data_IF_411026732722
#
_entry.id   IF_411026732722
#
_cell.length_a   1.000
_cell.length_b   1.000
_cell.length_c   1.000
_cell.angle_alpha   90.00
_cell.angle_beta   90.00
_cell.angle_gamma   90.00
#
_symmetry.space_group_name_H-M   'P 1'
#
loop_
_entity.id
_entity.type
_entity.pdbx_description
1 polymer ?
#
# COMPACT_ATOMS: atom_id res chain seq x y z
N UNK A 1 86.51 13.88 -8.45
CA UNK A 1 85.14 13.36 -8.98
C UNK A 1 84.58 12.47 -8.67
N UNK A 2 84.41 11.98 -8.01
CA UNK A 2 83.24 10.44 -7.52
C UNK A 2 81.96 11.24 -6.78
N UNK A 3 80.93 10.80 -7.27
CA UNK A 3 79.53 11.02 -7.11
C UNK A 3 78.83 9.97 -6.60
N UNK A 4 78.53 11.13 -5.09
CA UNK A 4 77.70 10.63 -4.31
C UNK A 4 76.04 9.94 -4.99
N UNK A 5 75.26 8.65 -4.90
CA UNK A 5 74.47 8.64 -5.40
C UNK A 5 73.57 8.11 -3.62
N UNK A 6 72.68 8.91 -3.47
CA UNK A 6 71.60 9.03 -2.08
C UNK A 6 70.88 7.80 -3.02
N UNK A 7 70.00 6.69 -2.70
CA UNK A 7 69.22 5.67 -2.58
C UNK A 7 68.62 6.34 -1.49
N UNK A 8 66.73 6.85 -2.58
CA UNK A 8 65.54 7.17 -1.28
C UNK A 8 64.89 5.97 -1.61
N UNK A 9 64.73 5.10 -0.54
CA UNK A 9 63.54 3.91 -0.11
C UNK A 9 62.02 5.02 -0.05
N UNK A 10 61.64 5.09 -0.77
CA UNK A 10 60.09 5.12 -0.60
C UNK A 10 59.32 3.96 -0.37
N UNK A 11 58.75 3.52 0.84
CA UNK A 11 58.13 2.95 1.33
C UNK A 11 56.73 3.36 1.11
N UNK A 12 56.22 2.97 0.36
CA UNK A 12 54.54 3.02 -0.16
C UNK A 12 54.18 2.32 0.80
N UNK A 13 53.18 2.30 1.64
CA UNK A 13 52.21 1.70 2.85
C UNK A 13 50.57 1.43 1.69
N UNK A 14 50.93 0.25 1.22
CA UNK A 14 49.48 0.14 0.54
C UNK A 14 48.34 -0.48 1.38
N UNK A 15 47.80 0.53 1.90
CA UNK A 15 46.54 0.09 2.74
C UNK A 15 45.67 -1.14 1.92
N UNK A 16 45.69 -1.82 2.08
CA UNK A 16 44.47 -2.96 1.56
C UNK A 16 43.34 -2.59 2.02
N UNK A 17 42.56 -1.41 1.12
CA UNK A 17 40.83 -1.72 1.21
C UNK A 17 40.66 -3.04 1.72
N UNK A 18 40.17 -3.50 2.47
CA UNK A 18 39.57 -5.09 2.37
C UNK A 18 37.48 -4.21 1.99
N UNK A 19 37.60 -4.25 0.68
CA UNK A 19 36.07 -4.23 0.06
C UNK A 19 35.34 -5.41 0.77
N UNK A 20 34.58 -5.19 1.89
CA UNK A 20 33.81 -5.73 2.49
C UNK A 20 32.70 -5.24 2.00
N UNK A 21 32.49 -6.87 1.25
CA UNK A 21 31.26 -7.31 0.27
C UNK A 21 30.11 -7.00 1.45
N UNK A 22 29.36 -6.00 1.14
CA UNK A 22 27.81 -6.22 1.96
C UNK A 22 27.56 -7.66 1.57
N UNK A 23 27.25 -7.86 2.84
CA UNK A 23 26.18 -9.80 2.85
C UNK A 23 24.74 -8.82 2.83
N UNK A 24 24.55 -9.50 1.33
CA UNK A 24 22.80 -8.91 1.38
C UNK A 24 21.90 -9.11 2.60
N UNK A 25 21.23 -8.42 3.38
CA UNK A 25 20.62 -7.67 4.28
C UNK A 25 18.95 -8.31 3.68
N UNK A 26 18.72 -8.86 4.91
CA UNK A 26 16.92 -8.80 4.94
C UNK A 26 16.54 -8.05 5.95
N UNK A 27 15.94 -7.07 5.34
CA UNK A 27 15.16 -6.22 6.24
C UNK A 27 13.52 -7.11 6.33
N UNK A 28 13.53 -7.01 8.01
CA UNK A 28 13.11 -8.24 8.76
C UNK A 28 11.85 -7.79 9.41
N UNK A 29 12.14 -6.01 10.08
CA UNK A 29 11.16 -5.64 10.85
C UNK A 29 11.45 -6.72 12.13
N UNK A 30 12.03 -7.42 12.60
CA UNK A 30 12.44 -8.08 13.65
C UNK A 30 12.09 -8.10 15.40
N UNK A 31 12.35 -6.56 15.32
CA UNK A 31 11.74 -5.84 16.25
C UNK A 31 10.38 -5.63 16.58
N UNK A 32 9.66 -5.62 15.27
CA UNK A 32 7.84 -5.22 15.24
C UNK A 32 7.09 -6.06 16.21
N UNK A 33 6.47 -6.03 17.22
CA UNK A 33 6.05 -7.09 18.13
C UNK A 33 4.33 -6.76 17.92
N UNK A 34 3.72 -5.74 17.36
CA UNK A 34 2.49 -5.27 16.55
C UNK A 34 2.80 -5.20 15.45
N UNK A 35 1.13 -5.22 14.67
CA UNK A 35 1.35 -4.75 13.05
C UNK A 35 1.28 -3.09 12.94
N UNK A 36 1.14 -2.42 14.14
CA UNK A 36 1.38 -0.84 13.50
C UNK A 36 2.66 -1.29 13.62
N UNK A 37 3.64 -1.52 14.63
CA UNK A 37 5.14 -1.74 14.60
C UNK A 37 5.97 -2.45 13.17
N UNK A 38 4.93 -3.06 12.99
CA UNK A 38 5.51 -3.39 11.17
C UNK A 38 5.24 -2.95 9.97
N UNK A 39 3.65 -2.00 9.99
CA UNK A 39 4.00 -1.29 9.07
C UNK A 39 4.72 0.01 9.54
N UNK A 40 4.72 0.50 10.42
CA UNK A 40 6.13 1.55 10.48
C UNK A 40 7.24 1.31 10.04
N UNK A 41 8.17 0.12 10.44
CA UNK A 41 9.31 -0.51 10.54
C UNK A 41 8.98 -0.49 8.77
N UNK A 42 8.24 -0.79 7.77
CA UNK A 42 8.24 -1.13 6.69
C UNK A 42 8.08 -0.03 5.71
N UNK A 43 7.73 0.90 5.96
CA UNK A 43 7.30 2.38 5.93
C UNK A 43 8.32 3.12 5.93
N UNK A 44 9.50 3.13 7.15
CA UNK A 44 10.55 3.31 7.26
C UNK A 44 11.68 3.21 6.29
N UNK A 45 11.68 1.64 5.69
CA UNK A 45 12.64 1.48 4.47
C UNK A 45 12.02 1.66 3.55
N UNK A 46 10.81 1.98 3.23
CA UNK A 46 10.18 2.36 1.40
C UNK A 46 11.47 3.23 0.78
N UNK A 47 11.34 2.96 -0.67
CA UNK A 47 11.89 4.30 -1.31
C UNK A 47 11.41 5.19 -1.19
N UNK A 48 12.10 6.43 -0.86
CA UNK A 48 11.32 7.78 -0.43
C UNK A 48 11.20 8.78 -2.50
N UNK A 49 10.51 9.90 -1.69
CA UNK A 49 10.02 10.84 -3.04
C UNK A 49 11.36 11.26 -3.71
N UNK A 50 11.87 11.03 -5.20
CA UNK A 50 12.33 11.51 -5.86
C UNK A 50 13.71 10.19 -6.19
N UNK A 51 13.56 9.35 -5.07
CA UNK A 51 14.76 8.22 -4.88
C UNK A 51 15.20 7.41 -6.29
N UNK A 52 14.83 7.88 -7.18
CA UNK A 52 14.78 6.85 -8.48
C UNK A 52 15.30 5.20 -7.82
N UNK A 53 14.64 4.67 -6.88
CA UNK A 53 14.71 3.29 -6.46
C UNK A 53 13.50 2.58 -7.36
N UNK A 54 12.04 3.10 -6.88
CA UNK A 54 11.28 1.86 -7.87
C UNK A 54 11.83 1.20 -8.87
N UNK A 55 10.99 -0.12 -8.76
CA UNK A 55 11.58 -1.21 -9.72
C UNK A 55 10.15 -1.34 -10.09
N UNK A 56 9.92 -1.24 -11.47
CA UNK A 56 8.67 -1.44 -12.45
C UNK A 56 8.28 -3.73 -12.00
N UNK A 57 7.41 -3.82 -11.51
CA UNK A 57 7.69 -5.73 -11.41
C UNK A 57 7.20 -6.18 -12.88
N UNK A 58 8.01 -7.19 -13.20
CA UNK A 58 7.82 -7.41 -14.84
C UNK A 58 6.36 -8.39 -14.20
N UNK A 59 5.30 -8.69 -15.51
CA UNK A 59 4.43 -9.62 -15.58
C UNK A 59 4.26 -10.90 -15.15
N UNK A 60 5.79 -11.53 -15.33
CA UNK A 60 6.09 -12.96 -14.19
C UNK A 60 5.95 -12.72 -12.90
N UNK A 61 6.78 -11.69 -12.13
CA UNK A 61 6.51 -11.34 -10.95
C UNK A 61 5.26 -10.77 -10.66
N UNK A 62 4.31 -10.46 -11.37
CA UNK A 62 3.10 -10.37 -10.80
C UNK A 62 2.11 -11.00 -10.54
N UNK A 63 2.23 -12.04 -11.92
CA UNK A 63 1.64 -13.34 -12.13
C UNK A 63 1.79 -14.48 -10.97
N UNK A 64 3.23 -14.27 -10.17
CA UNK A 64 3.66 -14.97 -9.02
C UNK A 64 3.08 -14.33 -8.10
N UNK A 65 3.03 -13.41 -7.79
CA UNK A 65 2.48 -12.33 -6.80
C UNK A 65 1.12 -12.70 -6.26
N UNK A 66 -0.22 -12.35 -7.59
CA UNK A 66 -1.01 -12.94 -7.57
C UNK A 66 -1.43 -14.50 -7.15
N UNK A 67 -0.57 -15.51 -7.59
CA UNK A 67 -0.70 -16.94 -7.11
C UNK A 67 -0.33 -16.83 -5.59
N UNK A 68 0.42 -16.32 -5.06
CA UNK A 68 0.64 -16.45 -3.50
C UNK A 68 -0.41 -15.52 -2.88
N UNK A 69 -0.48 -14.49 -3.03
CA UNK A 69 -1.99 -13.62 -2.69
C UNK A 69 -2.91 -14.43 -2.47
N UNK A 70 -3.69 -15.46 -3.93
CA UNK A 70 -4.26 -16.03 -3.90
C UNK A 70 -4.23 -17.70 -2.41
N UNK A 71 -3.39 -18.17 -2.94
CA UNK A 71 -2.87 -19.01 -1.34
C UNK A 71 -2.95 -18.37 0.18
N UNK A 72 -2.58 -17.48 -0.07
CA UNK A 72 -2.60 -16.51 1.52
C UNK A 72 -4.34 -16.31 2.31
N UNK A 73 -4.93 -15.93 0.85
CA UNK A 73 -6.73 -15.97 1.19
C UNK A 73 -6.87 -16.92 1.27
N UNK A 74 -6.42 -18.38 0.37
CA UNK A 74 -6.94 -19.73 1.09
C UNK A 74 -6.32 -20.15 2.20
N UNK A 75 -5.59 -19.52 3.31
CA UNK A 75 -5.24 -19.70 4.36
C UNK A 75 -3.70 -20.66 4.32
N UNK A 76 -3.10 -20.48 3.01
CA UNK A 76 -1.61 -21.05 2.75
C UNK A 76 -0.94 -19.94 3.47
N UNK A 77 -0.11 -20.14 4.32
CA UNK A 77 0.75 -19.32 5.12
C UNK A 77 2.72 -19.20 5.12
N UNK A 78 2.26 -20.75 4.59
CA UNK A 78 3.90 -21.33 4.51
C UNK A 78 4.52 -21.80 3.14
N UNK A 79 3.30 -21.51 2.52
CA UNK A 79 3.70 -21.56 0.76
C UNK A 79 5.05 -21.20 0.49
N UNK A 80 6.13 -22.21 -0.40
CA UNK A 80 7.12 -21.38 -1.29
C UNK A 80 6.94 -20.61 -1.88
N UNK A 81 7.45 -19.91 -2.00
CA UNK A 81 7.81 -18.25 -2.85
C UNK A 81 7.69 -18.98 -4.16
N UNK A 82 7.59 -18.74 -5.64
CA UNK A 82 8.19 -18.73 -6.74
C UNK A 82 9.25 -18.17 -6.79
N UNK A 83 10.22 -18.41 -7.74
CA UNK A 83 11.91 -18.16 -7.73
C UNK A 83 11.81 -16.98 -8.57
N UNK A 84 10.68 -16.49 -8.90
CA UNK A 84 10.81 -14.85 -9.39
C UNK A 84 10.55 -13.96 -8.38
N UNK A 85 10.88 -14.56 -7.26
CA UNK A 85 10.24 -13.58 -6.15
C UNK A 85 10.24 -13.95 -4.80
N UNK A 86 11.35 -15.13 -4.68
CA UNK A 86 11.81 -15.57 -3.34
C UNK A 86 13.70 -14.93 -2.92
N UNK A 87 14.24 -14.14 -4.20
CA UNK A 87 15.42 -13.60 -4.43
C UNK A 87 14.90 -12.11 -3.48
N UNK A 88 13.74 -11.90 -3.23
CA UNK A 88 13.36 -10.38 -2.28
C UNK A 88 12.34 -10.41 -1.77
N UNK A 89 11.39 -11.36 -1.73
CA UNK A 89 10.53 -11.08 -0.38
C UNK A 89 9.87 -13.07 -0.11
N UNK A 90 9.83 -12.25 1.35
CA UNK A 90 9.16 -13.27 2.01
C UNK A 90 7.69 -13.32 2.65
N UNK A 91 7.30 -14.85 3.15
CA UNK A 91 6.16 -14.61 3.54
C UNK A 91 7.01 -15.23 4.68
N UNK A 92 5.54 -14.36 6.41
CA UNK A 92 5.86 -14.76 7.23
C UNK A 92 4.52 -14.87 8.25
N UNK A 93 4.55 -15.70 9.03
CA UNK A 93 3.60 -15.43 10.40
C UNK A 93 3.85 -15.12 11.28
N UNK A 94 3.32 -14.03 11.58
CA UNK A 94 3.62 -12.94 12.54
C UNK A 94 2.27 -13.15 13.68
N UNK A 95 2.67 -12.96 14.86
CA UNK A 95 1.96 -12.84 16.07
C UNK A 95 1.76 -11.55 16.73
N UNK A 96 0.69 -10.88 16.08
CA UNK A 96 0.87 -9.54 17.17
C UNK A 96 0.37 -9.37 18.92
N UNK A 97 1.06 -8.93 19.84
CA UNK A 97 1.94 -9.11 21.36
C UNK A 97 0.35 -8.25 21.29
N UNK A 98 -0.35 -7.49 20.89
CA UNK A 98 -1.34 -6.63 21.54
C UNK A 98 -2.57 -7.12 21.57
N UNK A 99 -3.15 -8.29 20.26
CA UNK A 99 -4.14 -8.89 20.10
C UNK A 99 -3.89 -10.91 20.39
N UNK A 100 -2.63 -11.05 20.51
CA UNK A 100 -1.91 -12.40 20.77
C UNK A 100 -2.53 -13.11 19.21
N UNK A 101 -3.33 -13.06 18.16
CA UNK A 101 -3.87 -13.14 17.08
C UNK A 101 -2.60 -13.32 15.81
N UNK A 102 -2.37 -14.26 14.76
CA UNK A 102 -1.66 -14.53 13.88
C UNK A 102 -2.43 -14.11 12.60
N UNK A 103 -0.76 -13.21 11.87
CA UNK A 103 -1.59 -12.59 10.72
C UNK A 103 -0.05 -13.04 9.32
N UNK A 104 -0.73 -13.74 8.35
CA UNK A 104 -0.09 -13.61 7.21
C UNK A 104 0.67 -12.53 6.65
N UNK A 105 2.04 -12.56 6.16
CA UNK A 105 2.61 -11.13 5.91
C UNK A 105 3.88 -11.46 4.80
N UNK A 106 2.89 -11.24 3.32
CA UNK A 106 4.10 -11.09 2.57
C UNK A 106 4.89 -10.00 1.90
N UNK A 107 5.95 -9.97 2.43
CA UNK A 107 6.49 -8.51 1.82
C UNK A 107 7.98 -8.50 1.22
N UNK A 108 8.26 -7.39 0.71
CA UNK A 108 9.58 -7.54 0.29
C UNK A 108 10.76 -7.36 1.81
N UNK A 109 12.04 -8.02 1.20
CA UNK A 109 13.07 -7.83 1.95
C UNK A 109 14.78 -7.80 1.98
N UNK A 110 14.53 -7.71 0.75
CA UNK A 110 15.97 -7.83 -0.17
C UNK A 110 16.56 -5.92 0.04
N UNK A 111 17.80 -5.90 0.63
CA UNK A 111 18.57 -4.78 0.79
C UNK A 111 20.00 -5.39 0.76
N UNK A 112 20.50 -5.12 -0.94
CA UNK A 112 22.12 -5.85 -1.29
C UNK A 112 22.64 -4.77 -1.09
N UNK A 113 22.51 -3.47 -1.36
CA UNK A 113 23.42 -2.32 -1.01
C UNK A 113 23.52 -1.85 0.67
N UNK A 114 22.83 -2.15 1.42
CA UNK A 114 22.80 -2.47 2.96
C UNK A 114 22.58 -1.03 3.35
N UNK A 115 21.98 -0.21 2.23
CA UNK A 115 21.18 1.37 3.32
C UNK A 115 20.16 1.22 4.00
N UNK A 116 19.33 0.42 4.31
CA UNK A 116 18.04 0.22 5.07
C UNK A 116 16.84 0.27 4.29
N UNK A 117 16.53 0.33 2.60
CA UNK A 117 15.90 0.52 1.73
C UNK A 117 15.31 -0.63 1.28
N UNK A 118 14.12 -1.14 1.00
CA UNK A 118 14.03 -2.19 -0.03
C UNK A 118 14.64 -1.96 -1.17
N UNK A 119 15.11 -3.24 -2.35
CA UNK A 119 15.69 -2.67 -3.38
C UNK A 119 14.61 -2.45 -4.36
N UNK A 120 13.56 -2.57 -4.71
CA UNK A 120 12.36 -2.40 -5.46
C UNK A 120 10.90 -1.18 -5.05
N UNK A 121 10.65 -2.17 -4.00
CA UNK A 121 9.13 -1.02 -3.73
C UNK A 121 8.05 -1.89 -3.85
N UNK A 122 7.63 -3.32 -3.84
CA UNK A 122 6.99 -4.34 -3.58
C UNK A 122 5.37 -3.37 -3.20
N UNK A 123 5.98 -3.31 -1.89
CA UNK A 123 4.44 -3.29 -0.33
C UNK A 123 4.72 -4.50 0.26
N UNK A 124 3.72 -4.62 1.08
CA UNK A 124 3.34 -5.58 2.01
C UNK A 124 1.66 -6.08 2.32
N UNK A 125 1.61 -6.98 2.04
CA UNK A 125 0.57 -7.85 1.88
C UNK A 125 0.28 -8.44 3.19
N UNK A 126 -1.44 -8.04 3.80
CA UNK A 126 -1.39 -9.11 5.33
C UNK A 126 -2.86 -9.08 4.99
N UNK A 127 -2.86 -11.09 5.37
CA UNK A 127 -4.08 -11.95 5.63
C UNK A 127 -4.09 -12.34 7.38
N UNK A 128 -5.31 -11.97 7.35
CA UNK A 128 -6.11 -13.01 8.67
C UNK A 128 -6.80 -13.89 8.41
N UNK A 129 -6.80 -14.63 8.18
CA UNK A 129 -7.22 -16.30 7.97
C UNK A 129 -8.47 -16.66 9.12
N UNK A 130 -8.55 -16.01 10.00
CA UNK A 130 -9.90 -16.01 11.41
C UNK A 130 -10.53 -14.62 10.79
N UNK A 131 -10.74 -13.86 10.08
CA UNK A 131 -11.59 -12.73 9.60
C UNK A 131 -12.82 -13.06 9.66
N UNK A 132 -13.48 -11.85 10.29
CA UNK A 132 -14.79 -11.66 10.47
C UNK A 132 -15.48 -11.16 9.43
N UNK A 133 -14.54 -9.88 8.88
CA UNK A 133 -15.48 -9.13 7.83
C UNK A 133 -14.25 -9.80 6.97
N UNK A 134 -15.01 -9.62 5.63
CA UNK A 134 -14.42 -9.39 3.98
C UNK A 134 -14.14 -8.35 3.34
N UNK A 135 -13.53 -7.94 3.94
CA UNK A 135 -12.82 -6.32 3.69
C UNK A 135 -11.55 -6.18 3.44
N UNK A 136 -11.54 -5.44 2.67
CA UNK A 136 -9.69 -5.30 2.18
C UNK A 136 -9.58 -3.81 2.45
N UNK A 137 -8.89 -3.65 3.71
CA UNK A 137 -7.65 -2.26 3.87
C UNK A 137 -6.80 -1.70 3.09
N UNK A 138 -6.51 -0.68 2.16
CA UNK A 138 -5.48 -0.64 1.35
C UNK A 138 -4.66 1.02 1.68
N UNK A 139 -3.26 1.20 1.60
CA UNK A 139 -3.17 2.28 2.11
C UNK A 139 -2.18 2.67 0.39
N UNK A 140 -2.57 3.23 -0.44
CA UNK A 140 -2.20 3.57 -2.17
C UNK A 140 -0.58 4.48 -1.75
N UNK A 141 -0.60 5.43 -0.77
CA UNK A 141 0.48 6.67 -0.51
C UNK A 141 1.01 6.64 0.79
N UNK A 142 1.78 5.74 1.12
CA UNK A 142 2.24 5.74 2.33
C UNK A 142 3.69 6.77 2.25
N UNK A 143 4.02 7.17 2.99
CA UNK A 143 4.95 8.59 3.10
C UNK A 143 4.09 9.68 2.89
N UNK A 144 3.94 9.86 1.35
CA UNK A 144 3.17 11.12 0.67
C UNK A 144 1.88 11.50 1.81
N UNK A 145 0.63 10.25 2.28
CA UNK A 145 -0.09 10.65 3.20
C UNK A 145 0.07 10.06 4.49
N UNK A 146 0.78 10.92 4.67
CA UNK A 146 1.62 10.14 6.63
C UNK A 146 0.35 9.87 6.97
N UNK A 147 0.45 8.84 7.92
CA UNK A 147 -0.27 8.33 8.92
C UNK A 147 -1.59 7.31 8.25
N UNK A 148 -1.84 7.17 6.94
CA UNK A 148 -3.25 6.51 6.57
C UNK A 148 -2.47 4.81 6.35
N UNK A 149 -1.18 4.65 6.31
CA UNK A 149 -0.85 3.45 6.67
C UNK A 149 -1.00 2.58 7.86
N UNK A 150 -0.83 3.35 8.92
CA UNK A 150 -1.00 3.17 10.45
C UNK A 150 -2.64 3.12 10.64
N UNK A 151 -3.31 4.11 10.14
CA UNK A 151 -4.75 4.09 10.38
C UNK A 151 -5.55 2.93 9.58
N UNK A 152 -5.24 2.42 8.37
CA UNK A 152 -5.34 1.70 7.85
C UNK A 152 -5.44 0.17 8.37
N UNK A 153 -3.69 -0.30 9.10
CA UNK A 153 -3.71 -1.18 9.62
C UNK A 153 -4.01 -1.38 10.90
N UNK A 154 -4.71 -0.39 11.68
CA UNK A 154 -4.99 -0.73 12.83
C UNK A 154 -6.14 -0.89 12.67
N UNK A 155 -6.87 -0.07 12.14
CA UNK A 155 -8.60 -0.36 11.53
C UNK A 155 -8.35 -2.21 10.58
N UNK A 156 -7.90 -2.41 9.80
CA UNK A 156 -7.46 -3.75 9.31
C UNK A 156 -7.88 -5.05 10.66
N UNK A 157 -6.91 -4.69 11.41
CA UNK A 157 -6.62 -5.16 13.19
C UNK A 157 -8.18 -5.43 13.34
N UNK A 158 -8.52 -4.02 14.05
CA UNK A 158 -9.88 -3.97 15.30
C UNK A 158 -10.58 -4.17 14.58
N UNK A 159 -10.74 -3.94 13.60
CA UNK A 159 -12.63 -4.56 12.78
C UNK A 159 -12.31 -6.02 12.04
N UNK A 160 -11.13 -7.05 12.21
CA UNK A 160 -10.95 -8.33 12.16
C UNK A 160 -11.26 -8.47 10.47
N UNK A 161 -11.15 -7.53 9.40
CA UNK A 161 -10.79 -7.62 8.60
C UNK A 161 -9.82 -8.82 7.48
N UNK A 162 -10.62 -9.32 6.46
CA UNK A 162 -9.49 -10.47 5.89
C UNK A 162 -8.68 -9.91 5.64
N UNK A 163 -8.07 -8.90 4.67
CA UNK A 163 -7.12 -8.48 4.04
C UNK A 163 -6.33 -6.92 4.45
N UNK A 164 -5.16 -6.97 4.20
CA UNK A 164 -4.37 -5.70 4.07
C UNK A 164 -3.29 -5.58 3.10
N UNK A 165 -3.09 -4.49 2.77
CA UNK A 165 -1.97 -3.73 1.78
C UNK A 165 -1.66 -2.17 2.08
N UNK A 166 0.06 -2.54 2.23
CA UNK A 166 0.46 -1.14 1.81
C UNK A 166 0.98 -1.09 0.45
N UNK A 167 1.44 -0.31 -0.03
CA UNK A 167 2.26 0.30 -1.23
C UNK A 167 3.53 0.14 -1.11
N UNK A 168 4.43 0.07 -1.76
CA UNK A 168 5.94 -0.34 -1.05
C UNK A 168 6.99 0.96 -1.71
N UNK A 169 6.52 1.90 -2.20
CA UNK A 169 7.14 2.49 -1.89
C UNK A 169 6.52 4.47 -2.19
N UNK A 170 7.19 5.69 -1.74
CA UNK A 170 6.81 6.69 -2.13
C UNK A 170 5.96 7.20 -3.44
N UNK A 171 4.77 7.67 -3.86
CA UNK A 171 4.08 7.70 -4.89
C UNK A 171 4.55 8.41 -5.66
N UNK A 172 6.09 9.01 -5.84
CA UNK A 172 6.51 9.93 -6.94
C UNK A 172 7.92 9.49 -5.92
N UNK A 173 8.39 8.08 -6.44
CA UNK A 173 9.50 7.23 -5.82
C UNK A 173 10.18 6.94 -7.18
N UNK A 174 10.25 7.41 -8.37
CA UNK A 174 10.31 6.84 -9.48
C UNK A 174 10.39 8.64 -10.48
N UNK A 175 11.27 8.48 -11.36
CA UNK A 175 11.26 10.12 -11.93
C UNK A 175 10.92 9.55 -13.53
N UNK A 176 9.97 8.44 -13.69
CA UNK A 176 9.50 8.15 -15.07
C UNK A 176 8.36 8.54 -14.76
N UNK A 177 7.67 9.16 -15.63
CA UNK A 177 6.26 9.08 -15.70
C UNK A 177 5.24 7.85 -16.01
N UNK A 178 4.02 7.77 -15.48
CA UNK A 178 3.27 6.52 -16.48
C UNK A 178 2.54 6.77 -17.46
N UNK A 179 2.68 6.02 -18.40
CA UNK A 179 1.64 5.58 -19.15
C UNK A 179 0.41 5.85 -18.71
N UNK A 180 0.42 5.39 -17.75
CA UNK A 180 -1.40 4.68 -17.36
C UNK A 180 -2.21 6.13 -16.88
N UNK A 181 -1.76 7.03 -16.42
CA UNK A 181 -2.25 8.60 -15.80
C UNK A 181 -1.01 9.75 -15.92
N UNK A 182 -1.43 10.17 -16.80
CA UNK A 182 -0.57 11.24 -17.15
C UNK A 182 -0.18 11.96 -15.42
N UNK A 183 1.25 12.99 -15.57
CA UNK A 183 1.26 13.42 -14.02
C UNK A 183 1.37 12.88 -12.71
N UNK A 184 1.64 11.60 -13.09
CA UNK A 184 1.51 10.69 -12.31
C UNK A 184 3.07 10.06 -12.20
N UNK A 185 3.94 9.76 -11.54
CA UNK A 185 4.75 8.74 -11.36
C UNK A 185 4.61 7.53 -11.55
N UNK A 186 5.31 6.51 -12.64
CA UNK A 186 5.11 4.65 -12.77
C UNK A 186 5.16 4.90 -11.14
N UNK A 187 5.46 4.92 -10.06
CA UNK A 187 6.00 4.13 -8.56
C UNK A 187 4.71 4.66 -7.77
N UNK A 188 3.39 5.71 -8.48
CA UNK A 188 1.82 5.87 -8.06
C UNK A 188 1.12 4.87 -8.12
N UNK A 189 1.28 3.68 -6.58
CA UNK A 189 0.00 2.45 -6.97
C UNK A 189 -0.99 2.60 -7.19
N UNK A 190 -2.11 3.86 -6.88
CA UNK A 190 -2.97 3.98 -6.99
C UNK A 190 -3.37 4.53 -8.63
N UNK A 191 -2.76 5.08 -9.49
CA UNK A 191 -2.66 5.74 -10.73
C UNK A 191 -1.68 4.83 -11.79
N UNK A 192 -1.34 3.75 -11.73
CA UNK A 192 -0.27 2.87 -12.25
C UNK A 192 -0.81 1.72 -12.09
N UNK A 193 -0.88 0.76 -13.49
CA UNK A 193 -0.87 -1.14 -13.18
C UNK A 193 -0.15 -1.66 -12.89
N UNK A 194 1.64 -1.32 -13.59
CA UNK A 194 2.45 -1.91 -13.07
C UNK A 194 3.08 -1.80 -11.92
N UNK A 195 2.72 -2.86 -10.81
CA UNK A 195 2.43 -2.81 -8.94
C UNK A 195 2.07 -3.75 -8.65
N UNK A 196 2.83 -4.45 -7.73
CA UNK A 196 2.10 -5.34 -6.77
C UNK A 196 0.56 -5.45 -6.28
N UNK A 197 0.63 -3.69 -5.92
CA UNK A 197 -0.90 -3.23 -5.12
C UNK A 197 -1.79 -3.34 -6.50
N UNK A 198 -1.78 -3.03 -7.75
CA UNK A 198 -2.89 -3.24 -8.41
C UNK A 198 -2.79 -5.04 -9.01
N UNK A 199 -1.62 -5.50 -9.12
CA UNK A 199 -1.75 -7.22 -8.79
C UNK A 199 -2.86 -7.76 -7.91
N UNK A 200 -2.53 -7.00 -6.56
CA UNK A 200 -3.55 -7.49 -5.50
C UNK A 200 -5.08 -7.20 -5.99
N UNK A 201 -5.25 -6.45 -5.80
CA UNK A 201 -6.48 -5.57 -6.28
C UNK A 201 -6.79 -7.14 -7.73
N UNK A 202 -6.56 -7.34 -8.62
CA UNK A 202 -6.60 -8.03 -9.82
C UNK A 202 -7.18 -9.43 -8.87
N UNK A 203 -6.33 -10.23 -8.22
CA UNK A 203 -6.12 -11.35 -7.40
C UNK A 203 -7.27 -11.44 -6.59
N UNK A 204 -7.79 -10.27 -5.97
CA UNK A 204 -9.04 -10.23 -4.73
C UNK A 204 -10.67 -10.09 -5.92
N UNK A 205 -10.47 -9.63 -6.55
CA UNK A 205 -11.64 -9.53 -7.78
C UNK A 205 -11.64 -11.05 -7.91
N UNK A 206 -10.81 -11.20 -8.55
CA UNK A 206 -10.92 -12.57 -8.75
C UNK A 206 -11.10 -13.92 -8.16
N UNK A 207 -10.82 -13.91 -6.55
CA UNK A 207 -11.08 -14.66 -5.55
C UNK A 207 -12.67 -14.34 -5.42
N UNK A 208 -12.78 -13.04 -4.75
CA UNK A 208 -14.31 -13.42 -4.42
C UNK A 208 -14.87 -13.93 -5.83
N UNK A 209 -14.70 -12.80 -6.76
CA UNK A 209 -15.75 -13.31 -8.23
C UNK A 209 -17.08 -12.27 -7.50
N UNK A 210 -18.44 -13.02 -7.47
CA UNK A 210 -19.27 -12.17 -7.04
C UNK A 210 -19.74 -12.38 -5.68
N UNK A 211 -18.86 -12.60 -4.94
CA UNK A 211 -19.13 -12.68 -3.47
C UNK A 211 -18.90 -11.59 -2.81
N UNK A 212 -19.77 -11.30 -1.87
CA UNK A 212 -19.78 -9.77 -0.96
C UNK A 212 -18.66 -9.83 -0.48
N UNK A 213 -18.01 -8.67 -0.88
CA UNK A 213 -16.54 -8.08 -0.26
C UNK A 213 -16.46 -6.01 -0.42
N UNK A 214 -15.59 -5.53 0.35
CA UNK A 214 -15.00 -4.22 -0.28
C UNK A 214 -13.65 -4.10 0.02
N UNK A 215 -13.04 -3.11 -0.92
CA UNK A 215 -12.27 -2.98 -0.62
C UNK A 215 -12.57 -1.47 0.14
N UNK A 216 -11.34 -0.60 1.43
CA UNK A 216 -11.21 0.60 1.48
C UNK A 216 -9.72 0.94 1.28
N UNK A 217 -9.89 2.36 0.39
CA UNK A 217 -8.45 2.45 -0.07
C UNK A 217 -8.76 4.25 0.67
N UNK A 218 -7.35 3.79 1.47
CA UNK A 218 -7.11 4.99 2.34
C UNK A 218 -6.17 5.89 1.79
N UNK A 219 -6.56 7.61 2.00
CA UNK A 219 -5.90 8.17 0.81
C UNK A 219 -5.74 9.59 1.99
N UNK A 220 -4.71 10.62 1.77
CA UNK A 220 -4.40 11.30 2.46
C UNK A 220 -5.22 12.82 1.65
N UNK A 221 -5.45 14.03 2.19
CA UNK A 221 -5.73 15.43 1.43
C UNK A 221 -5.08 16.47 2.37
N UNK A 222 -4.36 17.03 1.81
CA UNK A 222 -3.81 18.53 2.28
C UNK A 222 -5.41 19.50 2.92
N UNK A 223 -4.98 20.25 4.00
CA UNK A 223 -6.02 20.72 4.51
C UNK A 223 -7.30 21.94 3.39
N UNK A 224 -5.88 22.52 2.52
CA UNK A 224 -6.82 23.38 1.63
C UNK A 224 -7.01 22.90 0.50
N UNK A 225 -6.73 21.32 0.32
CA UNK A 225 -7.59 21.09 -1.07
C UNK A 225 -9.01 20.48 -1.15
N UNK A 226 -9.56 20.04 0.13
CA UNK A 226 -10.77 20.19 0.03
C UNK A 226 -11.59 20.71 1.48
N UNK A 227 -10.96 22.25 1.38
CA UNK A 227 -11.38 23.01 2.31
C UNK A 227 -12.92 23.00 3.10
N UNK A 228 -13.46 23.21 2.85
CA UNK A 228 -15.26 22.53 3.24
C UNK A 228 -15.40 21.43 3.72
N UNK A 229 -14.69 20.47 4.03
CA UNK A 229 -15.07 19.18 4.32
C UNK A 229 -13.84 18.58 5.17
N UNK A 230 -13.69 17.78 6.18
CA UNK A 230 -12.79 16.76 6.67
C UNK A 230 -12.31 16.06 5.88
N UNK A 231 -13.68 14.99 5.76
CA UNK A 231 -12.95 13.83 5.22
C UNK A 231 -14.23 13.74 3.75
N UNK A 232 -13.55 13.23 2.67
CA UNK A 232 -14.46 12.67 1.57
C UNK A 232 -14.61 11.44 1.32
N UNK A 233 -15.63 11.11 1.29
CA UNK A 233 -15.88 9.64 0.79
C UNK A 233 -16.39 9.48 -0.30
N UNK A 234 -15.78 8.53 -1.69
CA UNK A 234 -15.90 8.24 -3.04
C UNK A 234 -16.23 6.89 -3.16
N UNK A 235 -16.74 6.69 -4.39
CA UNK A 235 -16.49 4.69 -5.01
C UNK A 235 -16.23 5.01 -6.45
N UNK A 236 -15.25 5.90 -6.88
CA UNK A 236 -14.54 6.08 -7.70
C UNK A 236 -14.86 6.74 -9.17
N UNK A 237 -16.64 7.19 -9.31
CA UNK A 237 -17.08 8.17 -10.00
C UNK A 237 -17.31 9.38 -9.50
N UNK A 238 -17.95 10.19 -10.23
CA UNK A 238 -18.37 11.29 -10.37
C UNK A 238 -19.74 11.44 -10.32
N UNK A 239 -20.05 10.37 -9.42
CA UNK A 239 -21.85 10.37 -9.69
C UNK A 239 -22.31 10.24 -8.13
N UNK A 240 -22.91 11.34 -7.50
CA UNK A 240 -23.92 11.32 -6.04
C UNK A 240 -24.12 10.20 -6.55
N UNK A 241 -23.90 9.35 -4.58
CA UNK A 241 -24.01 8.18 -4.33
C UNK A 241 -25.82 7.77 -4.08
N UNK A 242 -26.32 6.70 -4.53
CA UNK A 242 -27.78 6.31 -4.09
C UNK A 242 -28.11 5.57 -2.95
N UNK A 243 -29.34 5.95 -2.34
CA UNK A 243 -29.98 5.55 -1.30
C UNK A 243 -29.22 4.02 -1.02
N UNK A 244 -28.53 3.94 0.54
CA UNK A 244 -27.62 2.46 0.69
C UNK A 244 -26.35 1.89 0.16
N UNK A 245 -26.06 2.99 -0.91
CA UNK A 245 -24.70 3.08 -1.01
C UNK A 245 -23.75 2.66 0.27
N UNK A 246 -23.04 2.24 0.36
CA UNK A 246 -22.07 1.79 1.47
C UNK A 246 -21.33 3.03 1.57
N UNK A 247 -20.83 3.87 0.75
CA UNK A 247 -19.78 5.14 1.38
C UNK A 247 -20.81 6.33 2.12
N UNK A 248 -22.37 6.36 1.68
CA UNK A 248 -23.62 6.95 2.35
C UNK A 248 -24.00 6.26 3.93
N UNK A 249 -23.84 4.76 4.11
CA UNK A 249 -23.84 4.08 5.26
C UNK A 249 -22.86 4.64 5.91
N UNK A 250 -21.30 4.52 5.86
CA UNK A 250 -20.12 4.85 6.39
C UNK A 250 -20.74 6.37 6.71
N UNK A 251 -20.80 7.19 5.82
CA UNK A 251 -21.02 8.65 6.46
C UNK A 251 -22.07 9.31 7.78
N UNK A 252 -23.30 8.14 7.40
CA UNK A 252 -24.13 8.10 8.43
C UNK A 252 -23.60 7.72 9.64
N UNK A 253 -22.99 6.71 9.80
CA UNK A 253 -21.96 6.19 11.11
C UNK A 253 -20.96 6.99 11.52
N UNK A 254 -20.18 7.09 10.53
CA UNK A 254 -19.32 7.94 11.26
C UNK A 254 -20.11 9.59 11.34
N UNK A 255 -21.02 10.28 11.12
CA UNK A 255 -22.13 11.69 12.04
C UNK A 255 -22.53 10.95 13.08
N UNK A 256 -22.73 10.03 13.32
CA UNK A 256 -23.35 8.99 15.29
C UNK A 256 -21.99 8.96 16.05
N UNK A 257 -20.67 8.88 15.33
CA UNK A 257 -19.86 8.33 16.77
C UNK A 257 -19.29 10.09 16.87
N UNK A 258 -19.05 10.78 15.65
CA UNK A 258 -17.98 12.18 15.68
C UNK A 258 -19.27 13.31 14.82
N UNK A 259 -19.91 13.88 15.88
CA UNK A 259 -21.23 14.43 14.99
C UNK A 259 -20.50 15.75 14.80
N UNK A 260 -19.21 16.29 14.95
CA UNK A 260 -18.76 17.48 14.39
C UNK A 260 -17.80 17.59 13.37
N UNK A 261 -17.56 16.24 12.32
CA UNK A 261 -17.22 15.96 11.26
C UNK A 261 -18.06 16.66 9.88
N UNK A 262 -16.99 17.23 8.76
CA UNK A 262 -17.64 17.74 7.70
C UNK A 262 -17.32 16.29 6.67
N UNK A 263 -18.75 16.03 6.50
CA UNK A 263 -17.90 14.44 5.57
C UNK A 263 -18.43 15.03 4.60
N UNK A 264 -17.87 15.03 3.11
CA UNK A 264 -18.29 15.31 1.32
C UNK A 264 -18.95 13.96 0.94
N UNK A 265 -19.41 13.43 0.02
CA UNK A 265 -19.75 12.66 -1.13
C UNK A 265 -19.60 13.16 -2.59
N UNK A 266 -19.43 12.18 -3.49
CA UNK A 266 -19.30 12.85 -4.91
C UNK A 266 -21.08 13.66 -5.17
N UNK A 267 -21.05 14.50 -6.04
CA UNK A 267 -22.08 15.66 -6.44
C UNK A 267 -22.39 16.54 -5.44
N UNK A 268 -21.73 16.85 -4.08
CA UNK A 268 -22.29 17.79 -3.11
C UNK A 268 -21.40 18.93 -3.86
N UNK A 269 -20.51 18.58 -4.61
CA UNK A 269 -19.75 20.11 -5.02
C UNK A 269 -18.88 20.75 -4.21
N UNK A 270 -18.36 19.88 -3.24
CA UNK A 270 -17.45 20.52 -1.82
C UNK A 270 -16.26 20.05 -2.39
N UNK A 271 -15.71 19.02 -2.86
CA UNK A 271 -14.53 18.68 -3.26
C UNK A 271 -14.72 17.43 -4.73
N UNK A 272 -13.65 17.68 -5.21
CA UNK A 272 -13.38 16.67 -6.98
C UNK A 272 -12.66 15.29 -6.43
N UNK A 273 -11.99 15.37 -5.51
CA UNK A 273 -11.09 13.65 -4.80
C UNK A 273 -11.96 12.89 -4.97
N UNK A 274 -13.28 12.38 -6.01
CA UNK A 274 -13.73 11.34 -6.56
C UNK A 274 -12.94 9.82 -7.06
N UNK A 275 -11.87 10.11 -6.58
CA UNK A 275 -10.89 8.85 -7.43
C UNK A 275 -10.93 8.42 -9.16
N UNK A 276 -11.95 9.35 -9.71
CA UNK A 276 -12.35 9.15 -11.39
C UNK A 276 -10.92 8.46 -11.36
N UNK A 277 -9.84 8.76 -11.36
CA UNK A 277 -8.40 8.73 -12.07
C UNK A 277 -7.68 7.26 -11.44
N UNK A 278 -8.36 6.63 -9.93
CA UNK A 278 -7.97 5.47 -9.04
C UNK A 278 -7.76 3.89 -10.20
N UNK A 279 -6.92 3.48 -10.96
CA UNK A 279 -6.82 2.17 -11.48
C UNK A 279 -7.54 1.06 -11.07
N UNK A 280 -7.76 1.24 -9.84
CA UNK A 280 -7.99 0.18 -8.24
C UNK A 280 -9.62 0.36 -8.73
N UNK A 281 -10.15 1.85 -8.38
CA UNK A 281 -11.64 1.89 -8.26
C UNK A 281 -12.38 1.89 -9.94
N UNK A 282 -11.71 2.05 -10.91
CA UNK A 282 -12.09 1.42 -12.47
C UNK A 282 -12.09 -0.08 -12.27
N UNK A 283 -10.89 -0.43 -11.88
CA UNK A 283 -11.49 -1.90 -12.25
C UNK A 283 -12.68 -2.67 -11.41
N UNK A 284 -12.63 -2.08 -10.19
CA UNK A 284 -13.78 -2.90 -9.07
C UNK A 284 -15.30 -1.95 -9.69
N UNK A 285 -15.19 -0.82 -10.19
CA UNK A 285 -16.19 -0.41 -11.23
C UNK A 285 -16.42 -1.24 -12.20
N UNK A 286 -16.18 -2.23 -12.83
CA UNK A 286 -15.98 -2.89 -13.52
C UNK A 286 -15.63 -2.91 -14.75
N UNK A 287 -14.17 -1.29 -15.44
CA UNK A 287 -13.99 -1.52 -16.36
C UNK A 287 -12.87 -2.59 -16.78
N UNK A 288 -12.66 -3.30 -17.42
CA UNK A 288 -11.68 -4.34 -17.74
C UNK A 288 -10.27 -4.13 -17.59
N UNK A 289 -9.61 -5.49 -16.97
CA UNK A 289 -8.20 -4.81 -16.64
C UNK A 289 -7.15 -4.80 -17.63
N UNK A 290 -7.60 -5.14 -18.81
CA UNK A 290 -6.87 -4.08 -20.16
C UNK A 290 -7.01 -2.68 -20.62
N UNK A 291 -8.09 -2.12 -19.72
CA UNK A 291 -8.75 -1.00 -20.19
C UNK A 291 -8.55 0.07 -19.15
N UNK A 292 -7.76 -0.04 -17.74
CA UNK A 292 -8.14 0.86 -16.79
C UNK A 292 -7.02 1.73 -16.57
N UNK A 293 -6.13 2.12 -17.52
CA UNK A 293 -5.30 2.95 -17.65
C UNK A 293 -5.86 4.04 -18.19
N UNK A 294 -7.00 3.95 -19.28
CA UNK A 294 -7.82 4.49 -19.97
C UNK A 294 -9.36 4.77 -20.05
N UNK A 295 -9.94 4.32 -19.50
CA UNK A 295 -11.02 4.41 -19.58
C UNK A 295 -11.47 4.23 -18.33
N UNK A 296 -12.43 5.62 -17.79
CA UNK A 296 -13.12 5.98 -16.64
C UNK A 296 -14.09 4.70 -16.61
N UNK A 297 -14.37 4.64 -15.09
CA UNK A 297 -15.81 3.67 -15.23
C UNK A 297 -16.82 4.55 -15.42
N UNK A 298 -18.11 3.94 -16.42
CA UNK A 298 -19.25 4.58 -16.23
C UNK A 298 -20.34 4.80 -15.05
N UNK A 299 -20.11 3.64 -14.21
CA UNK A 299 -20.86 3.56 -13.31
C UNK A 299 -19.85 2.93 -11.91
N UNK A 300 -20.76 2.84 -10.65
CA UNK A 300 -20.29 2.37 -9.47
C UNK A 300 -20.61 0.78 -9.57
N UNK A 301 -20.01 0.28 -8.70
CA UNK A 301 -20.38 -1.22 -8.15
C UNK A 301 -20.36 -1.36 -7.02
N UNK A 302 -20.65 -0.32 -5.89
CA UNK A 302 -20.35 -0.04 -4.46
C UNK A 302 -19.28 -1.01 -3.84
N UNK A 303 -18.38 -1.84 -4.54
CA UNK A 303 -17.08 -2.75 -3.82
C UNK A 303 -15.99 -1.36 -3.85
N UNK A 304 -15.80 -0.70 -4.16
CA UNK A 304 -14.88 0.19 -3.86
C UNK A 304 -15.22 1.84 -2.59
N UNK A 305 -14.51 1.77 -2.06
CA UNK A 305 -14.83 2.79 -1.39
C UNK A 305 -13.34 4.00 -1.16
N UNK A 306 -13.14 5.25 -1.26
CA UNK A 306 -11.92 5.72 -1.41
C UNK A 306 -12.50 6.61 -0.61
N UNK A 307 -11.41 7.55 0.63
CA UNK A 307 -11.42 8.22 1.48
C UNK A 307 -10.29 9.24 1.50
N UNK A 308 -10.71 10.66 1.18
CA UNK A 308 -10.05 11.47 1.71
C UNK A 308 -9.76 12.30 2.99
N UNK A 309 -8.48 12.09 3.58
CA UNK A 309 -8.63 12.55 4.49
C UNK A 309 -7.65 14.09 5.02
N UNK A 310 -7.98 15.14 5.69
CA UNK A 310 -7.33 15.67 6.33
C UNK A 310 -6.60 14.97 7.49
N UNK A 311 -4.89 15.46 7.53
CA UNK A 311 -4.15 14.67 8.47
C UNK A 311 -4.75 14.44 9.77
N UNK A 312 -5.87 15.51 10.56
CA UNK A 312 -6.31 15.57 11.94
C UNK A 312 -7.43 14.41 12.06
N UNK A 313 -7.57 13.95 10.75
CA UNK A 313 -8.55 12.97 11.21
C UNK A 313 -8.45 11.61 10.31
N UNK A 314 -7.10 11.18 10.77
CA UNK A 314 -6.62 9.71 10.62
C UNK A 314 -6.38 9.17 11.80
N UNK A 315 -7.04 9.40 13.00
CA UNK A 315 -6.80 8.60 14.10
C UNK A 315 -8.25 7.32 13.89
N UNK A 316 -6.93 6.46 14.14
CA UNK A 316 -8.17 4.65 13.57
C UNK A 316 -9.30 4.80 14.54
N UNK A 317 -8.94 4.88 16.03
CA UNK A 317 -9.97 4.77 16.77
C UNK A 317 -11.40 5.63 17.23
N UNK A 318 -11.54 6.95 15.32
CA UNK A 318 -12.36 7.36 15.38
C UNK A 318 -13.21 6.62 14.44
N UNK A 319 -12.44 5.70 13.34
CA UNK A 319 -13.18 5.13 12.01
C UNK A 319 -13.81 4.02 12.86
N UNK A 320 -13.06 3.11 13.35
CA UNK A 320 -13.32 1.69 13.80
C UNK A 320 -14.66 1.18 13.88
N UNK A 321 -15.60 2.31 14.98
CA UNK A 321 -16.53 1.70 15.43
C UNK A 321 -17.49 2.38 14.41
N UNK A 322 -17.47 3.43 13.36
CA UNK A 322 -17.77 3.23 12.45
C UNK A 322 -18.00 2.28 10.93
N UNK A 323 -17.21 1.91 10.97
CA UNK A 323 -16.54 0.86 10.25
C UNK A 323 -17.23 -0.79 10.49
N UNK A 324 -17.24 -0.85 11.39
CA UNK A 324 -17.80 -2.06 12.70
C UNK A 324 -19.03 -2.34 12.15
N UNK A 325 -20.11 -0.97 12.39
CA UNK A 325 -21.26 -0.87 11.95
C UNK A 325 -21.42 -0.81 10.20
N UNK A 326 -20.86 -0.95 9.84
CA UNK A 326 -21.07 -0.34 8.09
C UNK A 326 -21.03 -1.73 7.60
N UNK A 327 -20.23 -2.32 7.82
CA UNK A 327 -19.66 -3.94 7.40
C UNK A 327 -20.02 -5.12 8.42
N UNK A 328 -20.91 -6.31 7.77
CA UNK A 328 -21.07 -7.35 8.55
C UNK A 328 -19.56 -7.95 8.89
#
# INVERSE_FOLDING_TARGET
MRFERSILLLLTAGALMASRTAVAADLTCSSSTTLEALAACVRDQMPDRDSGTFVVPSSTQMSAWRTVVRAMMGGRCDSVLPSSLSSFARIRLVRDASNGRRYCVLMEVADRNGDGIVDRGLGTFIVDAAAQRELFHAAAHPIADTGTEIQAITIFKETRSRSFMIAGAHRDASLVESDCQSSSAISDAAHNVANMFHATYLELAAYYGSRPWWAIQWHGMAQSTCAAVDVHLSHGVDVTPVEGDRILRLKNKLLAYEPAWRIGVPGGGVCSLNATTNVQGRLLNGVPSSRVCGSAAASYSGRFIHIEQDPAFRDADSWIPAVMDTWP
#
